data_IF_943331019112
#
_entry.id   IF_943331019112
#
_cell.length_a   1.000
_cell.length_b   1.000
_cell.length_c   1.000
_cell.angle_alpha   90.00
_cell.angle_beta   90.00
_cell.angle_gamma   90.00
#
_symmetry.space_group_name_H-M   'P 1'
#
loop_
_entity.id
_entity.type
_entity.pdbx_description
1 polymer ?
#
# COMPACT_ATOMS: atom_id res chain seq x y z
N UNK A 1 37.33 -10.99 -10.10
CA UNK A 1 36.25 -9.63 -9.73
C UNK A 1 36.91 -8.94 -8.53
N UNK A 2 36.75 -7.44 -8.92
CA UNK A 2 37.16 -6.52 -8.42
C UNK A 2 35.89 -6.27 -7.55
N UNK A 3 35.54 -5.80 -6.31
CA UNK A 3 34.68 -5.35 -5.35
C UNK A 3 34.27 -4.07 -5.89
N UNK A 4 32.94 -3.14 -6.11
CA UNK A 4 32.93 -2.21 -5.96
C UNK A 4 33.34 -1.33 -4.99
N UNK A 5 33.33 -0.14 -5.26
CA UNK A 5 33.74 0.73 -3.98
C UNK A 5 32.31 1.10 -3.48
N UNK A 6 33.22 1.46 -1.99
CA UNK A 6 31.81 2.45 -0.91
C UNK A 6 31.19 3.09 -1.96
N UNK A 7 31.20 4.02 -3.02
CA UNK A 7 30.78 5.06 -3.18
C UNK A 7 30.08 4.66 -4.35
N UNK A 8 30.24 2.87 -5.19
CA UNK A 8 29.74 2.47 -6.31
C UNK A 8 28.40 1.64 -5.83
N UNK A 9 28.66 1.35 -4.25
CA UNK A 9 27.69 0.56 -3.80
C UNK A 9 26.42 1.31 -3.26
N UNK A 10 27.01 2.25 -2.95
CA UNK A 10 25.69 3.49 -2.67
C UNK A 10 24.91 3.74 -3.77
N UNK A 11 25.84 4.66 -4.88
CA UNK A 11 24.75 5.00 -5.84
C UNK A 11 23.78 3.76 -6.49
N UNK A 12 24.70 2.97 -6.84
CA UNK A 12 23.50 1.77 -7.06
C UNK A 12 22.15 1.69 -6.35
N UNK A 13 22.65 1.53 -4.68
CA UNK A 13 21.90 1.54 -4.01
C UNK A 13 20.24 2.50 -3.97
N UNK A 14 20.73 3.66 -4.49
CA UNK A 14 20.38 5.10 -4.42
C UNK A 14 19.09 4.91 -6.01
N UNK A 15 19.57 4.46 -7.14
CA UNK A 15 18.87 3.83 -8.38
C UNK A 15 18.02 3.19 -8.42
N UNK A 16 18.41 2.11 -7.53
CA UNK A 16 17.38 1.04 -7.16
C UNK A 16 16.19 1.50 -6.61
N UNK A 17 16.88 2.11 -5.36
CA UNK A 17 15.49 2.78 -4.51
C UNK A 17 14.60 3.71 -5.19
N UNK A 18 15.13 4.89 -6.38
CA UNK A 18 14.34 5.58 -6.98
C UNK A 18 12.82 4.25 -7.78
N UNK A 19 13.89 3.31 -8.52
CA UNK A 19 12.84 2.65 -9.52
C UNK A 19 11.50 1.92 -8.13
N UNK A 20 12.31 1.53 -7.32
CA UNK A 20 11.36 0.57 -6.68
C UNK A 20 10.25 1.64 -5.84
N UNK A 21 10.22 2.92 -5.65
CA UNK A 21 9.39 4.16 -5.43
C UNK A 21 8.83 4.63 -6.86
N UNK A 22 9.37 4.81 -7.66
CA UNK A 22 8.64 5.19 -8.99
C UNK A 22 7.04 3.94 -9.05
N UNK A 23 8.11 2.58 -8.90
CA UNK A 23 7.01 1.78 -9.72
C UNK A 23 5.80 1.69 -8.54
N UNK A 24 5.84 2.14 -7.06
CA UNK A 24 4.78 2.27 -5.86
C UNK A 24 3.59 3.20 -5.85
N UNK A 25 4.64 4.26 -6.95
CA UNK A 25 3.55 5.72 -7.33
C UNK A 25 2.92 5.07 -8.27
N UNK A 26 3.39 4.53 -9.44
CA UNK A 26 2.67 3.79 -10.42
C UNK A 26 1.24 2.76 -9.67
N UNK A 27 1.56 2.48 -8.93
CA UNK A 27 0.59 1.55 -8.47
C UNK A 27 0.03 2.13 -8.01
N UNK A 28 0.28 3.06 -7.42
CA UNK A 28 -1.31 4.10 -6.65
C UNK A 28 -2.34 4.33 -7.58
N UNK A 29 -1.51 5.17 -8.61
CA UNK A 29 -2.11 5.64 -9.60
C UNK A 29 -3.17 4.68 -10.37
N UNK A 30 -2.36 3.36 -10.81
CA UNK A 30 -2.84 1.93 -11.39
C UNK A 30 -4.57 1.84 -10.83
N UNK A 31 -4.24 2.11 -9.14
CA UNK A 31 -5.52 1.38 -8.51
C UNK A 31 -6.38 2.20 -8.18
N UNK A 32 -6.35 4.19 -8.11
CA UNK A 32 -7.06 5.24 -8.09
C UNK A 32 -8.01 4.85 -10.02
N UNK A 33 -7.24 4.89 -11.21
CA UNK A 33 -7.25 4.68 -12.15
C UNK A 33 -8.20 3.61 -12.64
N UNK A 34 -7.99 2.49 -11.90
CA UNK A 34 -8.98 1.24 -11.82
C UNK A 34 -8.58 0.48 -12.97
N UNK A 35 -7.15 0.89 -13.06
CA UNK A 35 -6.49 -0.15 -13.97
C UNK A 35 -5.41 -1.47 -13.54
N UNK A 36 -6.30 -2.81 -13.65
CA UNK A 36 -6.22 -4.17 -12.90
C UNK A 36 -5.88 -5.25 -14.03
N UNK A 37 -5.28 -4.76 -15.59
CA UNK A 37 -4.51 -5.88 -15.96
C UNK A 37 -3.35 -6.53 -15.78
N UNK A 38 -3.10 -7.54 -15.56
CA UNK A 38 -1.93 -8.02 -14.99
C UNK A 38 -0.60 -8.25 -15.86
N UNK A 39 -1.20 -7.72 -16.81
CA UNK A 39 0.11 -7.72 -17.95
C UNK A 39 0.55 -6.08 -18.30
N UNK A 40 0.41 -5.31 -17.75
CA UNK A 40 0.59 -4.09 -17.96
C UNK A 40 1.19 -3.39 -16.73
N UNK A 41 2.20 -2.68 -16.82
CA UNK A 41 2.61 -1.86 -15.84
C UNK A 41 1.36 -1.06 -15.05
N UNK A 42 1.66 -0.72 -13.65
CA UNK A 42 2.73 -1.70 -12.88
C UNK A 42 3.17 -2.89 -12.44
N UNK A 43 1.98 -3.86 -13.15
CA UNK A 43 1.87 -5.16 -12.65
C UNK A 43 2.75 -6.20 -13.17
N UNK A 44 3.78 -5.86 -14.07
CA UNK A 44 4.61 -6.77 -14.55
C UNK A 44 6.26 -6.38 -13.61
N UNK A 45 5.95 -5.72 -12.44
CA UNK A 45 7.05 -5.69 -11.22
C UNK A 45 6.83 -6.24 -10.04
N UNK A 46 5.55 -7.42 -9.89
CA UNK A 46 4.98 -8.21 -8.70
C UNK A 46 5.35 -9.61 -9.41
N UNK A 47 5.77 -10.39 -7.97
CA UNK A 47 6.19 -11.65 -8.90
C UNK A 47 4.49 -12.15 -8.39
N UNK A 48 4.53 -13.75 -9.57
CA UNK A 48 3.37 -14.23 -9.41
C UNK A 48 2.85 -14.61 -8.08
N UNK A 49 4.05 -15.76 -7.47
CA UNK A 49 3.71 -15.68 -6.04
C UNK A 49 4.17 -14.75 -4.47
N UNK A 50 3.44 -12.92 -5.19
CA UNK A 50 2.90 -11.89 -4.43
C UNK A 50 1.96 -12.08 -3.55
N UNK A 51 2.24 -12.13 -2.07
CA UNK A 51 1.23 -12.47 -0.91
C UNK A 51 0.99 -11.40 0.07
N UNK A 52 0.30 -11.65 0.88
CA UNK A 52 -0.21 -10.52 2.20
C UNK A 52 -0.85 -11.13 3.06
N UNK A 53 0.29 -11.57 3.83
CA UNK A 53 0.01 -12.17 5.26
C UNK A 53 -0.75 -11.36 6.55
N UNK A 54 -0.24 -10.16 6.34
CA UNK A 54 -0.81 -9.20 7.49
C UNK A 54 -1.64 -7.95 6.95
N UNK A 55 -3.24 -7.85 6.45
CA UNK A 55 -3.67 -6.95 6.53
C UNK A 55 -4.87 -6.62 7.53
N UNK A 56 -4.27 -6.02 8.42
CA UNK A 56 -4.70 -5.14 9.53
C UNK A 56 -5.52 -4.67 8.53
N UNK A 57 -7.05 -4.26 8.71
CA UNK A 57 -8.26 -3.38 7.63
C UNK A 57 -8.64 -4.07 7.19
N UNK A 58 -9.28 -3.99 5.96
CA UNK A 58 -10.70 -4.40 5.17
C UNK A 58 -10.29 -5.41 3.92
N UNK A 59 -8.55 -5.19 3.44
CA UNK A 59 -8.08 -6.28 2.59
C UNK A 59 -7.79 -7.83 3.30
N UNK A 60 -8.20 -8.77 2.41
CA UNK A 60 -8.43 -10.63 3.18
C UNK A 60 -6.53 -10.14 2.77
N UNK A 61 -6.55 -12.04 3.07
CA UNK A 61 -5.16 -12.36 2.59
C UNK A 61 -5.45 -12.72 1.27
N UNK A 62 -3.97 -12.47 0.72
CA UNK A 62 -4.25 -12.92 -1.04
C UNK A 62 -2.62 -13.52 -1.05
N UNK A 63 -2.77 -14.70 -1.93
CA UNK A 63 -1.61 -15.76 -1.99
C UNK A 63 -1.07 -15.16 -3.35
N UNK A 64 -1.75 -14.54 -4.36
CA UNK A 64 -0.98 -14.41 -5.17
C UNK A 64 -1.38 -12.45 -6.03
N UNK A 65 -0.35 -12.24 -6.59
CA UNK A 65 -0.40 -11.32 -7.78
C UNK A 65 -2.08 -11.10 -8.45
N UNK A 66 -2.60 -12.01 -9.06
CA UNK A 66 -4.11 -12.09 -9.36
C UNK A 66 -5.08 -12.14 -8.35
N UNK A 67 -4.88 -12.74 -6.80
CA UNK A 67 -5.80 -12.33 -6.33
C UNK A 67 -6.23 -10.96 -5.69
N UNK A 68 -4.47 -10.48 -5.39
CA UNK A 68 -4.16 -8.65 -4.86
C UNK A 68 -4.83 -8.10 -5.89
N UNK A 69 -4.86 -7.95 -7.53
CA UNK A 69 -5.57 -7.49 -8.47
C UNK A 69 -7.25 -7.25 -8.21
N UNK A 70 -7.56 -8.44 -8.49
CA UNK A 70 -8.94 -9.41 -8.15
C UNK A 70 -9.31 -8.36 -7.07
N UNK A 71 -9.15 -8.43 -5.44
CA UNK A 71 -9.29 -7.70 -4.40
C UNK A 71 -9.34 -6.02 -5.06
N UNK A 72 -8.62 -5.36 -5.48
CA UNK A 72 -8.54 -4.23 -5.42
C UNK A 72 -9.71 -3.43 -6.63
N UNK A 73 -10.44 -4.79 -7.55
CA UNK A 73 -11.04 -4.37 -8.66
C UNK A 73 -12.59 -4.57 -7.77
N UNK A 74 -12.59 -5.45 -7.09
CA UNK A 74 -13.56 -5.39 -6.30
C UNK A 74 -13.89 -4.54 -5.55
N UNK A 75 -13.09 -4.01 -4.53
CA UNK A 75 -12.82 -2.90 -3.86
C UNK A 75 -13.39 -1.80 -4.34
N UNK A 76 -12.67 -1.08 -5.43
CA UNK A 76 -13.11 -0.26 -6.50
C UNK A 76 -14.16 -0.28 -7.32
N UNK A 77 -15.00 -1.19 -7.47
CA UNK A 77 -16.04 -1.74 -8.48
C UNK A 77 -17.05 -1.19 -7.23
N UNK A 78 -16.68 -1.71 -6.07
CA UNK A 78 -18.16 -1.20 -4.83
C UNK A 78 -18.01 0.02 -4.23
N UNK A 79 -16.86 0.42 -3.79
CA UNK A 79 -16.57 1.92 -3.35
C UNK A 79 -16.12 3.16 -4.72
N UNK A 80 -16.89 3.36 -5.10
CA UNK A 80 -16.71 4.59 -5.99
C UNK A 80 -15.58 5.40 -6.03
N UNK A 81 -15.69 5.87 -4.86
CA UNK A 81 -14.92 7.39 -4.27
C UNK A 81 -13.72 6.95 -4.07
N UNK A 82 -13.31 5.67 -3.52
CA UNK A 82 -12.06 5.04 -3.25
C UNK A 82 -10.83 5.13 -3.65
N UNK A 83 -10.00 6.18 -2.76
CA UNK A 83 -8.70 6.52 -3.31
C UNK A 83 -7.86 6.69 -2.42
N UNK A 84 -6.33 5.99 -3.04
CA UNK A 84 -5.15 5.43 -2.21
C UNK A 84 -4.62 7.10 -2.40
N UNK A 85 -3.52 7.98 -1.62
CA UNK A 85 -2.98 8.78 -1.60
C UNK A 85 -1.49 8.80 -1.38
N UNK A 86 -0.18 8.64 -1.45
CA UNK A 86 0.84 8.79 -0.75
C UNK A 86 1.28 10.10 0.05
N UNK A 87 1.85 9.69 1.04
CA UNK A 87 2.04 10.54 2.02
C UNK A 87 3.42 10.68 2.18
N UNK A 88 3.94 9.55 2.07
CA UNK A 88 5.68 9.46 2.68
C UNK A 88 5.88 8.05 2.35
N UNK A 89 7.30 7.85 0.93
CA UNK A 89 8.13 6.97 1.01
C UNK A 89 9.00 6.83 1.34
N UNK A 90 9.80 5.74 1.96
CA UNK A 90 10.94 5.63 2.24
C UNK A 90 11.88 3.64 1.97
N UNK A 91 12.73 3.97 1.10
CA UNK A 91 13.13 2.68 1.12
C UNK A 91 14.60 2.25 1.14
N UNK A 92 14.59 1.11 1.88
CA UNK A 92 15.86 0.58 2.57
C UNK A 92 16.36 -0.43 1.12
N UNK A 93 17.79 -0.12 0.74
CA UNK A 93 17.82 -1.46 -0.09
C UNK A 93 19.34 -2.22 0.27
N UNK A 94 19.08 -3.61 0.61
CA UNK A 94 20.59 -4.41 0.68
C UNK A 94 20.92 -5.47 0.09
N UNK A 95 21.76 -4.21 -0.89
CA UNK A 95 22.34 -4.75 -2.06
C UNK A 95 23.69 -6.13 -2.29
N UNK A 96 23.78 -6.37 -0.60
CA UNK A 96 24.81 -7.54 -1.17
C UNK A 96 23.46 -8.75 -0.53
N UNK A 97 22.52 -8.66 -0.64
CA UNK A 97 21.53 -9.76 0.21
C UNK A 97 20.44 -9.66 -1.18
N UNK A 98 20.46 -8.81 -1.64
CA UNK A 98 19.64 -8.67 -3.21
C UNK A 98 18.04 -8.42 -2.72
N UNK A 99 17.72 -7.71 -1.76
CA UNK A 99 16.52 -7.61 -1.16
C UNK A 99 16.29 -5.87 -0.87
N UNK A 100 15.14 -5.49 -0.77
CA UNK A 100 14.77 -4.36 -0.59
C UNK A 100 13.62 -4.48 0.33
N UNK A 101 13.91 -3.42 1.20
CA UNK A 101 12.15 -2.60 2.35
C UNK A 101 11.47 -1.41 1.32
N UNK A 102 10.74 -1.36 1.31
CA UNK A 102 9.91 -0.28 1.23
C UNK A 102 8.69 0.28 1.92
N UNK A 103 8.70 1.33 3.31
CA UNK A 103 7.94 2.11 3.58
C UNK A 103 7.12 2.86 3.19
N UNK A 104 5.68 2.33 3.13
CA UNK A 104 4.84 3.75 2.18
C UNK A 104 4.03 3.79 3.39
N UNK A 105 4.07 5.33 4.00
CA UNK A 105 2.76 6.00 4.69
C UNK A 105 1.41 6.54 3.09
N UNK A 106 0.56 6.13 3.65
CA UNK A 106 -0.47 6.13 3.02
C UNK A 106 -1.80 6.78 3.13
N UNK A 107 -2.71 7.40 2.70
CA UNK A 107 -4.15 7.84 3.34
C UNK A 107 -5.05 7.13 2.15
N UNK A 108 -6.35 6.46 3.06
CA UNK A 108 -7.51 5.91 2.21
C UNK A 108 -8.57 6.74 2.13
N UNK A 109 -9.48 7.07 1.17
CA UNK A 109 -10.40 7.48 1.72
C UNK A 109 -11.92 7.10 0.24
N UNK A 110 -13.07 7.33 0.92
CA UNK A 110 -14.36 7.13 -0.20
C UNK A 110 -14.30 4.69 0.57
N UNK A 111 -13.38 4.46 1.41
CA UNK A 111 -13.40 2.66 1.28
C UNK A 111 -14.18 2.86 2.51
N UNK A 112 -14.66 0.81 2.70
CA UNK A 112 -15.36 0.87 3.64
C UNK A 112 -15.21 1.14 5.46
N UNK A 113 -16.35 1.61 5.88
CA UNK A 113 -16.18 2.37 7.18
C UNK A 113 -15.36 3.74 7.13
N UNK A 114 -15.12 4.38 5.92
CA UNK A 114 -14.43 5.90 6.57
C UNK A 114 -15.64 6.58 5.66
N UNK A 115 -15.70 7.57 6.59
CA UNK A 115 -16.87 8.60 6.50
C UNK A 115 -17.13 9.55 5.47
N UNK A 116 -17.71 10.00 4.81
CA UNK A 116 -17.94 10.90 4.28
C UNK A 116 -16.83 12.16 4.18
N UNK A 117 -15.50 12.53 3.60
CA UNK A 117 -14.81 13.83 3.69
C UNK A 117 -13.90 13.44 4.92
N UNK A 118 -14.13 12.03 4.99
CA UNK A 118 -12.69 11.50 6.24
C UNK A 118 -11.52 10.54 5.16
N UNK A 119 -10.21 10.08 5.94
CA UNK A 119 -9.51 9.63 5.50
C UNK A 119 -8.87 8.80 6.15
N UNK A 120 -8.61 7.54 6.15
CA UNK A 120 -7.91 6.18 6.82
C UNK A 120 -6.17 6.35 6.72
N UNK A 121 -5.47 6.80 7.56
CA UNK A 121 -4.08 6.53 7.49
C UNK A 121 -3.84 5.11 7.53
N UNK A 122 -2.53 4.68 6.80
CA UNK A 122 -1.68 2.62 6.53
C UNK A 122 -0.79 3.13 6.62
N UNK A 123 0.13 2.27 7.15
CA UNK A 123 1.38 2.17 6.78
C UNK A 123 1.95 0.69 5.71
N UNK A 124 2.28 0.48 4.86
CA UNK A 124 2.12 -0.39 4.28
C UNK A 124 4.06 -0.81 4.09
N UNK A 125 4.70 -2.00 4.73
CA UNK A 125 5.75 -2.76 3.97
C UNK A 125 5.89 -3.36 3.00
N UNK A 126 6.48 -2.89 1.95
CA UNK A 126 6.67 -3.78 0.77
C UNK A 126 8.29 -4.65 0.63
N UNK A 127 8.08 -5.89 0.27
CA UNK A 127 9.56 -6.35 0.36
C UNK A 127 9.83 -6.86 -1.26
N UNK A 128 10.90 -6.42 -1.46
CA UNK A 128 11.56 -6.69 -3.19
C UNK A 128 12.43 -7.80 -2.77
N UNK A 129 12.31 -8.51 -3.96
CA UNK A 129 13.98 -9.57 -3.91
C UNK A 129 13.86 -9.07 -5.37
N UNK A 130 15.83 -9.24 -5.92
CA UNK A 130 16.37 -9.35 -7.04
C UNK A 130 16.61 -10.87 -7.60
N UNK A 131 15.46 -11.32 -8.03
CA UNK A 131 16.17 -12.59 -8.72
C UNK A 131 17.52 -12.93 -9.85
N UNK A 132 18.38 -13.73 -9.85
CA UNK A 132 19.30 -14.06 -10.76
C UNK A 132 18.71 -14.59 -11.74
N UNK A 133 17.45 -15.08 -12.35
CA UNK A 133 17.20 -15.66 -13.47
C UNK A 133 16.72 -14.36 -14.61
N UNK A 134 16.47 -13.48 -14.25
CA UNK A 134 15.74 -12.05 -14.81
C UNK A 134 16.87 -10.85 -14.56
N UNK A 135 17.16 -11.10 -13.70
CA UNK A 135 18.46 -9.69 -12.93
C UNK A 135 17.34 -8.49 -12.70
N UNK A 136 16.03 -9.00 -12.10
CA UNK A 136 14.91 -7.76 -11.87
C UNK A 136 14.81 -7.56 -10.69
N UNK A 137 14.30 -6.82 -9.92
CA UNK A 137 13.55 -6.52 -8.69
C UNK A 137 12.31 -6.67 -8.40
N UNK A 138 11.81 -7.75 -7.89
CA UNK A 138 10.19 -8.22 -8.06
C UNK A 138 9.92 -7.82 -6.76
N UNK A 139 8.52 -7.62 -6.32
CA UNK A 139 7.71 -7.36 -5.35
C UNK A 139 7.10 -8.52 -4.85
N UNK A 140 7.89 -9.00 -3.69
CA UNK A 140 7.28 -10.10 -3.39
C UNK A 140 6.42 -10.56 -2.12
N UNK A 141 6.11 -9.56 -1.07
CA UNK A 141 5.12 -9.52 -0.01
C UNK A 141 4.73 -7.78 0.20
N UNK A 142 3.59 -8.08 0.19
CA UNK A 142 2.96 -6.65 1.34
C UNK A 142 2.59 -6.97 2.62
N UNK A 143 2.99 -5.80 3.71
CA UNK A 143 2.11 -6.57 5.33
C UNK A 143 1.55 -4.58 5.43
N UNK A 144 0.52 -4.79 5.43
CA UNK A 144 -0.66 -3.33 6.07
C UNK A 144 -0.87 -3.05 7.06
N UNK A 145 -0.28 -2.13 8.11
CA UNK A 145 -0.82 -1.88 9.53
C UNK A 145 -1.55 -0.54 8.96
N UNK A 146 -3.46 -0.60 8.80
CA UNK A 146 -3.93 0.12 8.98
C UNK A 146 -4.00 0.94 10.73
N UNK A 147 -4.08 1.93 10.75
CA UNK A 147 -4.76 3.19 11.81
C UNK A 147 -5.95 2.56 12.52
N UNK A 148 -6.24 2.22 13.26
CA UNK A 148 -7.01 2.61 14.08
C UNK A 148 -8.43 3.13 14.13
N UNK A 149 -9.49 2.99 13.31
CA UNK A 149 -10.78 4.07 12.57
C UNK A 149 -11.07 4.57 14.56
N UNK A 150 -11.18 5.48 14.81
CA UNK A 150 -12.07 5.83 16.02
C UNK A 150 -13.20 4.78 15.93
N UNK A 151 -14.03 4.36 15.24
CA UNK A 151 -15.14 3.46 15.24
C UNK A 151 -14.62 1.88 16.38
N UNK A 152 -13.58 1.83 16.19
CA UNK A 152 -12.98 0.77 16.66
C UNK A 152 -12.81 0.24 18.24
N UNK A 153 -11.97 2.29 18.37
CA UNK A 153 -11.63 2.69 19.60
C UNK A 153 -13.01 2.73 20.64
N UNK A 154 -14.17 3.35 19.82
CA UNK A 154 -15.49 3.69 20.47
C UNK A 154 -15.57 2.15 20.95
N UNK A 155 -15.69 0.93 20.34
CA UNK A 155 -16.12 -0.12 20.45
C UNK A 155 -15.28 -1.00 21.78
N UNK A 156 -13.40 -0.34 21.54
CA UNK A 156 -12.75 -1.46 22.17
C UNK A 156 -12.49 -0.62 23.77
N UNK A 157 -12.65 0.51 24.12
CA UNK A 157 -12.78 1.35 24.73
C UNK A 157 -13.83 1.91 25.45
N UNK A 158 -14.89 1.92 25.24
CA UNK A 158 -16.44 2.05 25.51
C UNK A 158 -16.53 3.91 25.32
N UNK A 159 -15.88 4.19 24.33
CA UNK A 159 -15.91 5.90 24.54
C UNK A 159 -17.53 6.13 23.47
N UNK A 160 -18.48 5.85 23.87
CA UNK A 160 -19.68 6.31 23.61
C UNK A 160 -19.33 7.37 22.25
N UNK A 161 -19.67 7.63 21.44
CA UNK A 161 -19.41 8.63 20.38
C UNK A 161 -20.82 9.07 20.54
N UNK A 162 -20.96 10.51 21.51
CA UNK A 162 -21.68 11.49 21.75
C UNK A 162 -22.33 11.75 20.19
N UNK A 163 -23.75 11.12 20.52
CA UNK A 163 -24.50 11.49 19.01
C UNK A 163 -24.93 13.14 19.01
N UNK A 164 -24.34 13.79 18.67
CA UNK A 164 -24.52 15.56 18.50
C UNK A 164 -26.07 15.33 17.70
N UNK A 165 -26.92 15.41 18.35
CA UNK A 165 -28.38 15.04 17.42
C UNK A 165 -28.24 16.85 17.19
N UNK A 166 -28.51 17.74 16.23
CA UNK A 166 -28.81 18.90 16.18
C UNK A 166 -30.66 19.15 16.50
N UNK A 167 -31.09 18.68 17.26
CA UNK A 167 -32.60 19.04 17.74
C UNK A 167 -32.63 20.33 18.94
N UNK A 168 -33.33 21.08 18.31
CA UNK A 168 -33.71 22.61 18.53
C UNK A 168 -32.97 23.82 18.32
N UNK A 169 -32.85 24.38 16.81
CA UNK A 169 -33.11 25.72 16.91
C UNK A 169 -34.20 25.90 16.39
N UNK A 170 -35.38 25.72 16.70
CA UNK A 170 -36.62 26.50 16.72
C UNK A 170 -36.47 27.89 17.00
N UNK A 171 -37.01 28.94 15.89
CA UNK A 171 -37.34 29.96 16.10
C UNK A 171 -37.76 30.45 17.52
N UNK A 172 -37.22 32.00 17.62
CA UNK A 172 -37.89 33.18 17.87
C UNK A 172 -36.96 34.30 17.71
#
# INVERSE_FOLDING_TARGET
MMRPSKADEQKIGEEIAKELEALMFRSMEAINAHQFNPDLDPWTGYAEGFHMNLSTGVRGRVSSKADMLKEFATLTARYKDFKISISNISVNVYTKHDKAELYLNSASTGGPGVPLGMERSSVSVFFFERTQVDDKWWLMREVTLTGMSMARLGRRYGLEVLRFSPRHLSTM
#
